data_IF_884840802683
#
_entry.id   IF_884840802683
#
_cell.length_a   1.000
_cell.length_b   1.000
_cell.length_c   1.000
_cell.angle_alpha   90.00
_cell.angle_beta   90.00
_cell.angle_gamma   90.00
#
_symmetry.space_group_name_H-M   'P 1'
#
loop_
_entity.id
_entity.type
_entity.pdbx_description
1 polymer ?
#
# COMPACT_ATOMS: atom_id res chain seq x y z
N UNK A 1 -1.80 -12.49 -2.06
CA UNK A 1 -0.98 -11.59 -1.14
C UNK A 1 0.86 -11.56 -1.94
N UNK A 2 0.52 -10.21 -1.60
CA UNK A 2 2.17 -9.35 -1.95
C UNK A 2 2.99 -9.49 -0.54
N UNK A 3 4.04 -10.42 -0.29
CA UNK A 3 4.85 -10.06 0.62
C UNK A 3 5.38 -8.79 0.03
N UNK A 4 5.41 -7.94 1.57
CA UNK A 4 6.27 -6.82 1.39
C UNK A 4 7.71 -7.54 0.35
N UNK A 5 8.15 -7.97 0.55
CA UNK A 5 9.60 -8.14 -0.62
C UNK A 5 9.24 -8.11 -1.43
N UNK A 6 8.16 -8.63 -2.23
CA UNK A 6 7.57 -8.71 -3.37
C UNK A 6 7.25 -7.30 -4.19
N UNK A 7 6.72 -6.79 -3.53
CA UNK A 7 6.25 -5.38 -3.81
C UNK A 7 7.61 -4.28 -3.75
N UNK A 8 8.39 -5.02 -2.97
CA UNK A 8 9.78 -4.10 -2.87
C UNK A 8 10.51 -4.11 -4.33
N UNK A 9 10.27 -5.92 -5.11
CA UNK A 9 11.39 -6.21 -5.76
C UNK A 9 10.57 -5.76 -7.40
N UNK A 10 9.11 -5.68 -7.50
CA UNK A 10 7.83 -5.53 -8.34
C UNK A 10 8.15 -3.73 -8.54
N UNK A 11 8.81 -3.07 -7.34
CA UNK A 11 8.75 -1.46 -7.40
C UNK A 11 10.38 -1.06 -8.03
N UNK A 12 11.20 -2.11 -7.59
CA UNK A 12 12.48 -2.10 -8.07
C UNK A 12 12.96 -1.52 -9.45
N UNK A 13 12.97 -2.12 -10.21
CA UNK A 13 13.35 -1.43 -11.55
C UNK A 13 12.78 0.05 -11.96
N UNK A 14 11.58 0.11 -11.48
CA UNK A 14 11.17 1.31 -11.35
C UNK A 14 11.90 2.63 -10.63
N UNK A 15 12.17 2.07 -9.50
CA UNK A 15 12.66 3.07 -8.65
C UNK A 15 14.18 3.10 -9.53
N UNK A 16 15.01 2.00 -10.10
CA UNK A 16 16.18 2.17 -10.83
C UNK A 16 16.28 2.93 -12.17
N UNK A 17 15.04 3.08 -12.87
CA UNK A 17 14.49 4.08 -14.02
C UNK A 17 14.45 5.07 -13.79
N UNK A 18 14.17 5.62 -12.47
CA UNK A 18 14.01 6.81 -11.97
C UNK A 18 15.11 7.71 -11.61
N UNK A 19 16.02 6.63 -11.03
CA UNK A 19 17.11 7.19 -10.36
C UNK A 19 18.11 7.39 -11.94
N UNK A 20 18.47 6.41 -12.71
CA UNK A 20 19.02 6.36 -14.09
C UNK A 20 18.54 7.91 -14.62
N UNK A 21 16.94 8.22 -15.02
CA UNK A 21 16.69 9.42 -15.85
C UNK A 21 17.38 10.78 -14.58
N UNK A 22 17.46 10.48 -13.68
CA UNK A 22 17.40 11.88 -12.92
C UNK A 22 19.29 12.10 -13.00
N UNK A 23 19.91 11.07 -12.80
CA UNK A 23 21.13 11.28 -13.38
C UNK A 23 21.82 11.27 -14.90
N UNK A 24 20.97 11.06 -15.44
CA UNK A 24 20.99 11.74 -16.81
C UNK A 24 20.45 13.09 -17.24
N UNK A 25 19.67 13.43 -16.63
CA UNK A 25 19.16 15.13 -16.46
C UNK A 25 19.94 15.86 -15.56
N UNK A 26 20.60 15.46 -14.81
CA UNK A 26 21.34 16.35 -13.48
C UNK A 26 23.17 16.25 -13.86
N UNK A 27 23.27 15.09 -14.49
CA UNK A 27 24.77 14.90 -14.74
C UNK A 27 25.78 14.53 -13.86
N UNK A 28 24.86 14.20 -12.77
CA UNK A 28 25.74 14.15 -11.31
C UNK A 28 25.05 12.85 -10.83
N UNK A 29 26.21 11.77 -10.60
CA UNK A 29 25.47 10.95 -9.71
C UNK A 29 24.96 11.38 -8.28
N UNK A 30 23.63 10.71 -8.26
CA UNK A 30 22.07 11.07 -7.26
C UNK A 30 22.52 10.10 -5.96
N UNK A 31 23.44 9.45 -5.60
CA UNK A 31 23.69 9.04 -4.25
C UNK A 31 22.93 8.89 -3.27
N UNK A 32 22.40 10.28 -2.51
CA UNK A 32 21.29 10.39 -2.00
C UNK A 32 20.11 10.20 -1.86
N UNK A 33 19.81 10.76 -3.23
CA UNK A 33 18.43 10.19 -3.91
C UNK A 33 18.50 9.00 -4.22
N UNK A 34 19.19 8.13 -4.47
CA UNK A 34 18.67 6.84 -4.88
C UNK A 34 18.84 5.91 -3.80
N UNK A 35 20.14 6.21 -2.72
CA UNK A 35 19.54 5.36 -1.39
C UNK A 35 18.51 5.84 -0.55
N UNK A 36 17.71 7.29 -0.84
CA UNK A 36 16.43 7.52 -0.28
C UNK A 36 15.27 6.91 -1.17
N UNK A 37 15.13 6.91 -2.60
CA UNK A 37 14.20 6.16 -2.91
C UNK A 37 14.42 4.33 -2.94
N UNK A 38 15.42 3.84 -2.97
CA UNK A 38 15.49 2.80 -2.64
C UNK A 38 14.97 2.39 -1.05
N UNK A 39 15.66 2.76 -0.57
CA UNK A 39 15.48 2.50 1.16
C UNK A 39 13.51 3.05 1.72
N UNK A 40 13.27 4.20 0.89
CA UNK A 40 12.35 4.43 0.61
C UNK A 40 10.91 3.37 0.27
N UNK A 41 11.06 3.40 -0.33
CA UNK A 41 10.33 1.63 -1.13
C UNK A 41 10.53 0.83 -0.23
N UNK A 42 11.68 -0.14 -0.15
CA UNK A 42 11.63 -0.81 1.33
C UNK A 42 10.31 -0.40 2.49
N UNK A 43 10.91 0.78 3.26
CA UNK A 43 9.73 1.12 4.20
C UNK A 43 8.73 1.54 3.83
N UNK A 44 8.27 1.93 2.89
CA UNK A 44 7.09 1.82 2.45
C UNK A 44 6.42 0.95 1.94
N UNK A 45 6.80 -0.56 1.12
CA UNK A 45 5.97 -1.51 1.52
C UNK A 45 6.16 -2.24 2.76
N UNK A 46 7.16 -1.81 3.84
CA UNK A 46 6.71 -2.31 5.22
C UNK A 46 6.03 -1.72 5.67
N UNK A 47 5.38 -0.44 5.88
CA UNK A 47 4.38 0.50 6.31
C UNK A 47 3.20 0.10 6.03
N UNK A 48 3.00 0.55 4.77
CA UNK A 48 1.79 -0.51 4.08
C UNK A 48 1.58 -1.28 4.43
N UNK A 49 2.34 -2.30 4.58
CA UNK A 49 1.81 -3.58 4.96
C UNK A 49 1.24 -3.80 6.41
N UNK A 50 1.04 -2.75 7.55
CA UNK A 50 0.39 -2.70 8.06
C UNK A 50 -0.80 -1.93 8.36
N UNK A 51 -1.09 -1.60 7.46
CA UNK A 51 -2.49 -0.58 6.87
C UNK A 51 -3.95 -1.56 6.85
N UNK A 52 -3.74 -2.82 6.53
CA UNK A 52 -4.67 -3.69 6.64
C UNK A 52 -4.45 -5.42 6.61
N UNK A 53 -5.58 -5.80 7.17
CA UNK A 53 -5.22 -7.21 7.90
C UNK A 53 -4.97 -8.06 6.88
N UNK A 54 -4.84 -8.00 5.70
CA UNK A 54 -4.39 -8.78 4.54
C UNK A 54 -2.70 -8.53 4.10
N UNK A 55 -2.16 -7.31 4.74
CA UNK A 55 -0.85 -6.70 4.38
C UNK A 55 0.08 -7.77 5.10
N UNK A 56 0.30 -8.39 5.50
CA UNK A 56 1.53 -9.16 5.95
C UNK A 56 0.53 -10.26 7.19
N UNK A 57 1.68 -11.25 7.02
CA UNK A 57 0.84 -13.04 7.60
C UNK A 57 0.87 -12.28 9.23
N UNK A 58 1.58 -11.67 9.78
CA UNK A 58 1.42 -11.40 11.30
C UNK A 58 0.06 -10.87 12.10
N UNK A 59 -0.59 -9.83 10.41
CA UNK A 59 -1.67 -9.27 10.84
C UNK A 59 -2.96 -10.12 11.50
N UNK A 60 -2.78 -10.81 10.36
CA UNK A 60 -4.07 -12.23 10.49
C UNK A 60 -3.69 -13.22 11.61
N UNK A 61 -2.46 -13.48 11.69
CA UNK A 61 -2.49 -14.34 13.00
C UNK A 61 -2.87 -13.73 14.13
N UNK A 62 -2.28 -12.26 14.69
CA UNK A 62 -2.63 -11.19 15.52
C UNK A 62 -4.45 -11.50 16.15
N UNK A 63 -5.33 -11.03 14.98
CA UNK A 63 -6.52 -11.27 14.76
C UNK A 63 -6.85 -12.53 15.53
N UNK A 64 -6.37 -13.75 14.32
CA UNK A 64 -7.31 -14.98 15.04
C UNK A 64 -7.25 -15.21 16.24
N UNK A 65 -5.79 -14.83 16.99
CA UNK A 65 -4.62 -15.07 18.49
C UNK A 65 -6.24 -13.99 19.20
N UNK A 66 -6.45 -13.29 19.05
CA UNK A 66 -7.55 -12.29 19.95
C UNK A 66 -9.08 -12.77 19.88
N UNK A 67 -9.35 -13.09 18.22
CA UNK A 67 -10.75 -13.63 18.37
C UNK A 67 -10.39 -15.10 19.22
N UNK A 68 -9.47 -16.29 19.15
CA UNK A 68 -9.48 -17.20 20.21
C UNK A 68 -9.34 -16.83 21.59
N UNK A 69 -8.99 -15.44 21.91
CA UNK A 69 -9.68 -14.95 23.57
C UNK A 69 -10.68 -14.55 23.86
N UNK A 70 -11.37 -14.11 22.77
CA UNK A 70 -12.67 -13.64 23.22
C UNK A 70 -12.92 -12.25 22.63
N UNK A 71 -11.62 -11.46 21.99
CA UNK A 71 -11.73 -10.28 21.19
C UNK A 71 -11.84 -10.43 20.33
N UNK A 72 -12.77 -10.54 19.16
CA UNK A 72 -13.07 -10.43 17.50
C UNK A 72 -12.45 -9.15 17.00
N UNK A 73 -11.52 -8.81 16.55
CA UNK A 73 -11.16 -7.75 15.46
C UNK A 73 -11.46 -7.76 14.29
N UNK A 74 -12.70 -6.94 13.94
CA UNK A 74 -13.34 -6.83 12.17
C UNK A 74 -12.69 -5.89 11.36
N UNK A 75 -12.46 -6.62 10.08
CA UNK A 75 -11.24 -6.03 9.42
C UNK A 75 -11.66 -4.51 9.54
N UNK A 76 -12.67 -3.87 9.44
CA UNK A 76 -12.61 -2.45 9.62
C UNK A 76 -12.41 -1.20 11.28
N UNK A 77 -12.36 -2.20 11.95
CA UNK A 77 -11.72 -2.23 13.22
C UNK A 77 -10.60 -1.37 13.14
N UNK A 78 -9.55 -3.08 12.86
CA UNK A 78 -7.95 -3.03 12.40
C UNK A 78 -7.81 -1.55 11.10
N UNK A 79 -8.42 -1.15 10.56
CA UNK A 79 -8.12 -0.07 9.42
C UNK A 79 -8.31 1.18 10.43
N UNK A 80 -9.26 1.43 11.17
CA UNK A 80 -9.67 2.38 11.92
C UNK A 80 -7.84 3.16 12.59
N UNK A 81 -6.98 1.67 12.90
CA UNK A 81 -5.89 2.39 13.16
C UNK A 81 -4.53 1.75 12.48
N UNK A 82 -4.68 1.09 11.83
CA UNK A 82 -3.58 0.80 10.09
C UNK A 82 -3.44 1.75 9.71
N UNK A 83 -4.78 2.30 8.86
CA UNK A 83 -4.89 3.28 7.98
C UNK A 83 -3.98 5.12 8.56
N UNK A 84 -4.65 5.27 9.93
CA UNK A 84 -4.10 6.43 10.34
C UNK A 84 -2.72 5.81 10.73
N UNK A 85 -1.97 4.88 11.05
CA UNK A 85 -0.65 4.64 11.36
C UNK A 85 0.27 5.03 10.08
N UNK A 86 -0.56 4.07 9.18
CA UNK A 86 0.30 4.28 8.10
C UNK A 86 0.39 5.98 7.27
N UNK A 87 -0.81 6.75 7.37
CA UNK A 87 -0.42 7.81 7.07
C UNK A 87 0.19 8.74 8.01
N UNK A 88 0.69 8.22 9.53
CA UNK A 88 1.65 9.18 9.89
C UNK A 88 2.89 8.92 9.95
N UNK A 89 3.13 7.14 10.11
CA UNK A 89 4.82 7.12 9.44
C UNK A 89 5.20 7.00 8.14
N UNK A 90 4.51 7.02 7.05
CA UNK A 90 4.71 7.50 5.33
C UNK A 90 5.20 8.55 4.95
N UNK A 91 4.76 9.90 5.88
CA UNK A 91 5.29 11.22 5.81
C UNK A 91 6.62 11.37 7.57
N UNK A 92 6.71 10.93 8.36
CA UNK A 92 7.45 10.40 9.25
C UNK A 92 8.81 10.24 8.69
N UNK A 93 8.69 8.73 7.88
CA UNK A 93 10.00 8.40 7.08
C UNK A 93 10.68 8.73 5.88
N UNK A 94 9.23 9.26 5.10
CA UNK A 94 10.04 10.26 4.51
C UNK A 94 10.43 11.37 4.46
N UNK A 95 10.13 12.37 5.52
CA UNK A 95 11.06 13.25 6.46
C UNK A 95 12.12 12.98 6.75
N UNK A 96 12.41 12.12 7.44
CA UNK A 96 13.31 11.56 8.03
C UNK A 96 14.74 11.03 7.04
N UNK A 97 14.23 10.18 6.33
CA UNK A 97 15.45 10.11 4.94
C UNK A 97 15.69 11.09 4.48
N UNK A 98 14.88 11.56 3.49
CA UNK A 98 15.08 12.84 2.79
C UNK A 98 15.89 14.34 3.14
N UNK A 99 15.52 14.48 4.89
CA UNK A 99 15.73 15.34 5.53
C UNK A 99 16.80 15.43 6.66
N UNK A 100 16.87 13.90 7.65
CA UNK A 100 17.93 13.93 8.40
C UNK A 100 19.33 12.84 8.13
N UNK A 101 18.56 11.97 7.48
CA UNK A 101 19.66 11.02 7.19
C UNK A 101 20.43 10.96 6.09
N UNK A 102 19.83 11.28 4.81
CA UNK A 102 20.24 11.49 3.52
C UNK A 102 20.03 12.71 2.85
N UNK A 103 20.14 13.77 3.55
CA UNK A 103 19.61 15.40 2.97
C UNK A 103 19.51 15.18 1.56
N UNK A 104 18.82 14.97 0.55
CA UNK A 104 18.86 15.13 -0.94
C UNK A 104 18.34 16.63 -1.26
N UNK A 105 19.93 16.90 -1.54
CA UNK A 105 19.80 18.64 -2.15
C UNK A 105 19.39 19.57 -3.60
N UNK A 106 19.00 18.32 -4.30
CA UNK A 106 18.13 18.59 -4.98
C UNK A 106 16.59 19.36 -5.00
N UNK A 107 16.61 20.58 -5.03
CA UNK A 107 15.33 21.49 -4.78
C UNK A 107 14.83 21.51 -5.76
N UNK A 108 14.96 21.21 -7.04
CA UNK A 108 14.13 21.58 -8.67
C UNK A 108 15.10 20.69 -9.65
N UNK A 109 14.33 19.30 -10.53
CA UNK A 109 14.99 19.03 -11.50
C UNK A 109 14.28 19.92 -12.93
N UNK A 110 15.31 21.16 -13.50
CA UNK A 110 14.89 21.90 -14.34
C UNK A 110 13.93 21.05 -15.63
N UNK A 111 13.14 21.07 -15.79
CA UNK A 111 12.16 20.25 -17.17
C UNK A 111 11.24 19.02 -16.51
N UNK A 112 11.74 18.85 -15.04
CA UNK A 112 11.03 17.80 -13.95
C UNK A 112 9.44 17.36 -14.45
N UNK A 113 8.68 18.20 -14.09
CA UNK A 113 7.66 18.50 -14.39
C UNK A 113 6.96 18.46 -15.80
N UNK A 114 7.32 18.82 -16.71
CA UNK A 114 7.00 18.44 -18.66
C UNK A 114 7.63 17.23 -18.53
N UNK A 115 8.62 16.40 -18.34
CA UNK A 115 8.61 14.85 -18.17
C UNK A 115 7.47 14.33 -17.53
N UNK A 116 7.60 14.66 -16.36
CA UNK A 116 6.06 13.51 -15.92
C UNK A 116 4.82 14.08 -16.61
N UNK A 117 4.52 15.19 -17.07
CA UNK A 117 3.64 15.59 -17.75
C UNK A 117 3.32 14.49 -19.14
N UNK A 118 5.06 14.37 -19.86
CA UNK A 118 5.36 13.61 -20.99
C UNK A 118 5.19 12.12 -20.87
N UNK A 119 5.70 11.64 -20.15
CA UNK A 119 5.13 10.40 -19.64
C UNK A 119 3.68 10.08 -19.10
N UNK A 120 3.00 11.15 -18.20
CA UNK A 120 1.76 10.47 -17.64
C UNK A 120 1.04 10.66 -19.45
N UNK A 121 0.85 11.28 -20.30
CA UNK A 121 0.60 11.80 -21.91
C UNK A 121 0.80 10.50 -22.21
N UNK A 122 2.32 9.59 -21.77
CA UNK A 122 2.25 8.06 -22.93
C UNK A 122 1.68 7.04 -22.58
N UNK A 123 1.08 7.00 -21.33
CA UNK A 123 -0.23 6.09 -20.53
C UNK A 123 -1.22 6.35 -21.09
N UNK A 124 -1.93 6.99 -21.87
CA UNK A 124 -2.79 7.36 -22.55
C UNK A 124 -4.00 7.18 -21.72
N UNK A 125 -5.42 6.50 -22.41
CA UNK A 125 -7.14 6.77 -21.46
C UNK A 125 -6.55 5.25 -20.72
N UNK A 126 -7.05 5.38 -19.41
CA UNK A 126 -7.33 4.18 -18.96
C UNK A 126 -7.95 2.56 -19.61
N UNK A 127 -7.31 1.99 -19.19
CA UNK A 127 -8.24 0.69 -20.78
C UNK A 127 -9.07 0.27 -19.86
N UNK A 128 -10.06 -0.78 -20.59
CA UNK A 128 -11.06 -1.52 -19.95
C UNK A 128 -10.82 -2.21 -18.99
N UNK A 129 -9.72 -2.76 -19.17
CA UNK A 129 -9.08 -4.51 -18.44
C UNK A 129 -8.96 -3.56 -16.78
N UNK A 130 -7.88 -2.04 -16.94
CA UNK A 130 -8.09 -1.60 -15.45
C UNK A 130 -8.78 -1.05 -14.86
N UNK A 131 -10.30 -0.41 -15.26
CA UNK A 131 -11.76 -0.60 -15.00
C UNK A 131 -11.90 -1.26 -14.25
N UNK A 132 -12.32 -2.39 -14.91
CA UNK A 132 -12.66 -3.78 -14.42
C UNK A 132 -11.99 -4.54 -12.84
N UNK A 133 -10.91 -4.02 -13.21
CA UNK A 133 -9.98 -4.24 -12.13
C UNK A 133 -10.38 -3.67 -11.07
N UNK A 134 -10.16 -2.35 -11.01
CA UNK A 134 -10.56 -1.05 -9.78
C UNK A 134 -11.90 -0.95 -9.50
N UNK A 135 -13.23 -1.34 -10.29
CA UNK A 135 -14.31 -1.84 -9.85
C UNK A 135 -13.98 -3.27 -8.74
N UNK A 136 -13.43 -4.08 -9.55
CA UNK A 136 -13.78 -5.40 -8.80
C UNK A 136 -13.02 -5.92 -7.33
N UNK A 137 -11.87 -4.52 -7.42
CA UNK A 137 -11.11 -4.68 -6.10
C UNK A 137 -11.85 -3.60 -5.47
N UNK A 138 -12.21 -2.44 -5.51
CA UNK A 138 -12.99 -1.75 -5.21
C UNK A 138 -14.41 -2.09 -4.46
N UNK A 139 -14.85 -2.90 -5.18
CA UNK A 139 -16.41 -4.05 -4.37
C UNK A 139 -15.77 -5.08 -3.73
N UNK A 140 -14.88 -6.00 -3.39
CA UNK A 140 -14.15 -6.62 -2.36
C UNK A 140 -13.88 -5.59 -1.40
N UNK A 141 -12.88 -4.30 -1.45
CA UNK A 141 -12.72 -3.64 -0.11
C UNK A 141 -14.05 -3.36 0.48
N UNK A 142 -15.05 -2.63 -0.44
CA UNK A 142 -16.53 -2.42 0.21
C UNK A 142 -17.07 -3.85 1.01
N UNK A 143 -17.03 -5.04 0.67
CA UNK A 143 -17.26 -6.06 1.18
C UNK A 143 -17.01 -5.99 2.32
N UNK A 144 -15.47 -5.95 2.56
CA UNK A 144 -14.71 -6.36 3.78
C UNK A 144 -15.11 -5.46 4.55
N UNK A 145 -15.30 -4.16 4.51
CA UNK A 145 -15.66 -3.14 5.22
C UNK A 145 -17.03 -3.10 5.80
N UNK A 146 -17.96 -3.45 4.83
CA UNK A 146 -19.46 -3.95 5.29
C UNK A 146 -19.58 -5.00 5.86
N UNK A 147 -18.97 -6.47 6.00
CA UNK A 147 -19.24 -7.48 6.45
C UNK A 147 -19.65 -7.75 7.63
N UNK A 148 -19.05 -6.30 8.98
CA UNK A 148 -19.51 -6.19 10.35
C UNK A 148 -20.59 -5.77 10.33
N UNK A 149 -21.05 -5.14 9.42
CA UNK A 149 -22.81 -4.75 9.34
C UNK A 149 -23.48 -5.98 8.94
N UNK A 150 -23.10 -6.92 7.97
CA UNK A 150 -23.97 -8.23 7.48
C UNK A 150 -24.26 -9.18 8.42
N UNK A 151 -23.25 -9.43 9.35
CA UNK A 151 -23.07 -10.28 10.45
C UNK A 151 -23.77 -10.01 12.02
N UNK A 152 -24.73 -8.54 11.56
CA UNK A 152 -25.32 -7.89 12.55
C UNK A 152 -27.02 -8.23 11.92
N UNK A 153 -27.16 -8.92 11.05
CA UNK A 153 -28.23 -8.73 10.32
C UNK A 153 -29.08 -10.48 10.50
N UNK A 154 -29.89 -10.99 11.62
CA UNK A 154 -30.26 -12.13 11.94
C UNK A 154 -31.43 -12.09 11.30
N UNK A 155 -31.21 -12.96 9.56
CA UNK A 155 -32.32 -12.82 8.54
C UNK A 155 -31.85 -14.83 8.17
N UNK A 156 -33.16 -15.70 7.73
CA UNK A 156 -32.49 -16.78 7.21
C UNK A 156 -32.41 -16.54 6.21
N UNK A 157 -32.35 -15.60 5.52
CA UNK A 157 -31.87 -15.48 4.02
C UNK A 157 -30.22 -15.68 3.49
N UNK A 158 -29.70 -15.01 5.16
CA UNK A 158 -28.14 -14.90 4.77
C UNK A 158 -27.47 -15.75 5.47
N UNK A 159 -27.99 -17.21 6.04
CA UNK A 159 -27.52 -18.41 6.65
C UNK A 159 -26.18 -18.78 6.23
N UNK A 160 -25.96 -18.60 4.89
CA UNK A 160 -24.87 -18.92 4.43
C UNK A 160 -23.87 -17.54 4.25
N UNK A 161 -23.97 -16.40 4.27
CA UNK A 161 -23.20 -15.42 5.59
C UNK A 161 -22.49 -15.60 6.26
N UNK A 162 -23.22 -15.82 7.13
CA UNK A 162 -22.90 -16.66 8.43
C UNK A 162 -21.81 -17.46 8.93
N UNK A 163 -21.95 -18.75 7.56
CA UNK A 163 -20.87 -19.93 7.34
C UNK A 163 -19.34 -19.20 6.96
N UNK A 164 -19.62 -17.47 6.46
CA UNK A 164 -18.49 -17.10 5.98
C UNK A 164 -18.13 -16.63 6.87
N UNK A 165 -17.21 -16.99 7.96
CA UNK A 165 -16.19 -16.66 8.98
C UNK A 165 -15.25 -15.75 8.20
N UNK A 166 -14.79 -14.66 8.85
CA UNK A 166 -13.64 -13.48 8.50
C UNK A 166 -12.45 -14.90 8.19
N UNK A 167 -12.35 -15.45 8.58
CA UNK A 167 -10.79 -16.39 9.00
C UNK A 167 -10.83 -17.43 7.34
N UNK A 168 -12.21 -17.60 6.41
CA UNK A 168 -12.29 -18.17 5.52
C UNK A 168 -12.57 -17.35 4.06
N UNK A 169 -12.53 -16.10 4.42
CA UNK A 169 -12.07 -14.85 3.37
C UNK A 169 -11.00 -14.66 3.48
N UNK A 170 -10.32 -14.73 4.08
CA UNK A 170 -8.63 -13.98 3.89
C UNK A 170 -7.87 -15.23 3.95
N UNK A 171 -7.80 -16.51 3.42
CA UNK A 171 -7.27 -17.58 2.83
C UNK A 171 -6.99 -17.86 1.38
#
# INVERSE_FOLDING_TARGET
WMSNTATTIMLLPVALSVIALVERETGRESGAFATCLLLGTAYAASIGGVGTPIGTPPNVILIQFLADHGHPISFAQWMLVGIPTVAIFLPITWLLLTRVLYPVRMRELQGGADLIRREIEKLGRVSRGEWIVMLVFGATVLGWLGSGVLTGIDSPAFDFVDRLHDASIAL
#
